data_IF_111071549316
#
_entry.id   IF_111071549316
#
_cell.length_a   1.000
_cell.length_b   1.000
_cell.length_c   1.000
_cell.angle_alpha   90.00
_cell.angle_beta   90.00
_cell.angle_gamma   90.00
#
_symmetry.space_group_name_H-M   'P 1'
#
loop_
_entity.id
_entity.type
_entity.pdbx_description
1 polymer ?
#
# COMPACT_ATOMS: atom_id res chain seq x y z
N UNK A 1 13.15 9.86 -24.08
CA UNK A 1 13.02 9.46 -25.51
C UNK A 1 12.32 8.83 -26.49
N UNK A 2 11.54 8.91 -26.75
CA UNK A 2 10.62 8.46 -27.67
C UNK A 2 10.68 6.95 -28.34
N UNK A 3 10.74 5.94 -27.51
CA UNK A 3 10.93 4.80 -27.91
C UNK A 3 10.11 4.77 -29.29
N UNK A 4 10.54 4.12 -30.44
CA UNK A 4 10.06 3.65 -31.55
C UNK A 4 9.20 2.40 -31.06
N UNK A 5 7.80 2.59 -31.12
CA UNK A 5 6.70 1.32 -31.04
C UNK A 5 7.64 -0.10 -31.15
N UNK A 6 8.22 -0.14 -32.02
CA UNK A 6 9.17 -1.44 -32.44
C UNK A 6 9.90 -1.97 -31.26
N UNK A 7 10.59 -1.14 -30.42
CA UNK A 7 11.46 -1.45 -29.89
C UNK A 7 10.95 -1.84 -28.32
N UNK A 8 9.50 -1.17 -27.80
CA UNK A 8 8.70 -1.91 -27.00
C UNK A 8 9.22 -3.38 -26.00
N UNK A 9 9.49 -3.36 -25.13
CA UNK A 9 9.48 -5.01 -23.87
C UNK A 9 8.56 -4.94 -22.87
N UNK A 10 7.62 -3.74 -22.64
CA UNK A 10 6.74 -4.12 -21.77
C UNK A 10 5.29 -3.39 -21.69
N UNK A 11 4.74 -3.58 -21.67
CA UNK A 11 3.64 -3.13 -21.51
C UNK A 11 2.37 -2.88 -20.26
N UNK A 12 2.34 -1.65 -19.88
CA UNK A 12 1.75 -1.52 -18.27
C UNK A 12 0.00 -1.72 -18.46
N UNK A 13 -0.84 -2.42 -18.95
CA UNK A 13 -2.02 -2.43 -19.20
C UNK A 13 -3.04 -1.68 -18.13
N UNK A 14 -3.91 -0.54 -18.08
CA UNK A 14 -4.60 0.18 -17.35
C UNK A 14 -6.18 0.44 -17.83
N UNK A 15 -6.55 -0.80 -17.95
CA UNK A 15 -8.28 -1.30 -18.50
C UNK A 15 -9.44 -0.59 -17.98
N UNK A 16 -9.01 0.27 -16.38
CA UNK A 16 -9.93 0.01 -15.64
C UNK A 16 -10.59 1.89 -15.44
N UNK A 17 -11.63 2.25 -15.44
CA UNK A 17 -11.93 3.59 -15.49
C UNK A 17 -11.45 4.39 -14.22
N UNK A 18 -12.27 3.39 -13.39
CA UNK A 18 -12.56 3.98 -12.02
C UNK A 18 -10.92 3.89 -11.11
N UNK A 19 -10.35 4.98 -10.27
CA UNK A 19 -9.49 4.57 -9.63
C UNK A 19 -8.99 3.86 -8.71
N UNK A 20 -8.61 3.61 -8.38
CA UNK A 20 -8.50 2.69 -6.98
C UNK A 20 -7.32 1.90 -6.34
N UNK A 21 -6.71 1.23 -5.28
CA UNK A 21 -5.84 1.00 -4.93
C UNK A 21 -4.49 0.22 -5.68
N UNK A 22 -5.37 -0.88 -6.83
CA UNK A 22 -4.06 -1.69 -7.57
C UNK A 22 -3.51 -0.36 -9.08
N UNK A 23 -4.88 0.38 -9.02
CA UNK A 23 -4.16 1.91 -9.61
C UNK A 23 -3.00 2.30 -9.28
N UNK A 24 -3.35 2.68 -7.94
CA UNK A 24 -2.42 3.93 -7.04
C UNK A 24 -1.10 2.56 -7.52
N UNK A 25 -0.74 1.20 -6.74
CA UNK A 25 0.13 0.39 -7.06
C UNK A 25 0.97 0.40 -8.25
N UNK A 26 0.28 0.44 -9.39
CA UNK A 26 0.46 0.07 -10.38
C UNK A 26 1.37 1.49 -11.03
N UNK A 27 0.28 2.62 -10.81
CA UNK A 27 1.09 3.74 -11.06
C UNK A 27 2.39 4.01 -10.42
N UNK A 28 2.47 3.44 -9.43
CA UNK A 28 3.89 3.98 -8.52
C UNK A 28 5.11 3.37 -9.26
N UNK A 29 5.10 1.72 -9.15
CA UNK A 29 6.20 0.89 -9.80
C UNK A 29 6.22 1.54 -11.55
N UNK A 30 4.99 1.70 -12.34
CA UNK A 30 5.52 1.41 -13.80
C UNK A 30 6.35 2.34 -13.89
N UNK A 31 7.00 4.19 -13.43
CA UNK A 31 7.85 4.96 -13.84
C UNK A 31 8.96 4.40 -13.93
N UNK A 32 9.42 3.35 -12.57
CA UNK A 32 10.66 2.34 -11.67
C UNK A 32 10.94 1.57 -13.03
N UNK A 33 9.72 0.79 -13.30
CA UNK A 33 9.57 -0.38 -14.52
C UNK A 33 10.95 0.17 -15.63
N UNK A 34 10.17 1.66 -15.97
CA UNK A 34 10.55 2.15 -17.05
C UNK A 34 11.93 3.08 -17.41
N UNK A 35 12.42 2.73 -15.95
CA UNK A 35 13.69 3.12 -16.12
C UNK A 35 15.06 1.51 -16.20
N UNK A 36 14.13 0.46 -16.33
CA UNK A 36 14.39 -0.78 -16.37
C UNK A 36 14.38 -1.48 -17.87
N UNK A 37 13.54 -1.02 -18.64
CA UNK A 37 12.44 -1.50 -19.52
C UNK A 37 12.13 -0.61 -20.22
N UNK A 38 12.37 -0.85 -21.72
CA UNK A 38 11.54 -0.52 -22.56
C UNK A 38 10.06 -0.60 -22.13
N UNK A 39 9.59 0.12 -21.24
CA UNK A 39 8.18 0.13 -21.03
C UNK A 39 7.12 1.29 -21.45
N UNK A 40 5.60 1.07 -21.86
CA UNK A 40 4.81 2.00 -21.70
C UNK A 40 3.18 1.29 -21.16
N UNK A 41 2.84 2.79 -20.94
CA UNK A 41 1.20 2.48 -20.47
C UNK A 41 0.32 2.12 -21.41
N UNK A 42 -0.75 1.33 -21.01
CA UNK A 42 -1.74 1.56 -22.11
C UNK A 42 -3.18 1.59 -21.19
N UNK A 43 -4.04 2.47 -21.49
CA UNK A 43 -5.27 2.96 -21.20
C UNK A 43 -4.99 3.56 -19.96
N UNK A 44 -6.35 4.06 -19.23
CA UNK A 44 -6.55 5.35 -18.19
C UNK A 44 -5.44 5.80 -17.27
N UNK A 45 -5.41 6.53 -16.77
CA UNK A 45 -4.61 7.23 -15.93
C UNK A 45 -3.01 6.84 -15.16
N UNK A 46 -2.64 6.91 -17.08
CA UNK A 46 -1.47 7.25 -16.63
C UNK A 46 -0.27 8.36 -16.17
N UNK A 47 0.61 7.30 -15.55
CA UNK A 47 1.53 8.39 -14.23
C UNK A 47 3.10 9.08 -15.26
N UNK A 48 2.93 10.20 -14.97
CA UNK A 48 4.67 10.39 -15.36
C UNK A 48 5.82 9.87 -14.98
N UNK A 49 7.00 9.89 -15.73
CA UNK A 49 7.86 8.66 -15.81
C UNK A 49 7.84 7.55 -16.67
N UNK A 50 6.55 7.81 -17.38
CA UNK A 50 6.33 6.42 -18.63
C UNK A 50 5.38 6.40 -19.69
N UNK A 51 6.14 6.28 -20.58
CA UNK A 51 5.55 6.71 -22.19
C UNK A 51 4.16 5.69 -22.33
N UNK A 52 3.20 6.76 -22.87
CA UNK A 52 1.84 6.41 -23.21
C UNK A 52 1.88 6.03 -24.32
N UNK A 53 1.22 4.61 -24.47
CA UNK A 53 0.82 3.91 -25.85
C UNK A 53 -0.61 4.49 -26.27
N UNK A 54 -0.41 4.50 -27.62
CA UNK A 54 -1.89 5.05 -28.18
C UNK A 54 -2.74 4.18 -28.34
N UNK A 55 -3.62 3.76 -29.14
CA UNK A 55 -4.15 2.50 -29.41
C UNK A 55 -3.67 2.11 -31.16
N UNK A 56 -3.50 3.26 -31.79
CA UNK A 56 -2.80 3.45 -33.28
C UNK A 56 -1.24 2.78 -32.99
N UNK A 57 -0.88 2.94 -32.03
CA UNK A 57 0.61 2.23 -31.92
C UNK A 57 0.66 0.92 -31.21
N UNK A 58 -0.46 0.84 -30.31
CA UNK A 58 -0.27 -0.71 -29.90
C UNK A 58 -0.79 -1.82 -31.08
N UNK A 59 -1.92 -1.19 -31.84
CA UNK A 59 -1.91 -1.79 -33.09
C UNK A 59 -0.83 -2.27 -34.16
N UNK A 60 -0.42 -1.42 -34.38
CA UNK A 60 1.23 -1.85 -34.88
C UNK A 60 2.29 -2.75 -34.52
N UNK A 61 1.85 -3.07 -33.29
CA UNK A 61 2.82 -4.21 -32.51
C UNK A 61 2.15 -5.65 -32.60
N UNK A 62 0.89 -5.98 -33.17
CA UNK A 62 0.50 -7.19 -34.06
C UNK A 62 1.53 -7.52 -34.44
N UNK A 63 2.46 -7.25 -35.45
CA UNK A 63 3.06 -7.53 -36.44
C UNK A 63 4.45 -8.06 -36.00
N UNK A 64 4.82 -7.69 -34.71
CA UNK A 64 6.17 -8.02 -34.25
C UNK A 64 6.39 -8.89 -33.92
N UNK A 65 7.55 -9.89 -34.18
CA UNK A 65 8.25 -11.20 -34.46
C UNK A 65 8.71 -10.93 -32.64
N UNK A 66 9.60 -10.31 -32.06
CA UNK A 66 9.91 -9.95 -30.75
C UNK A 66 8.87 -10.44 -29.83
N UNK A 67 9.14 -11.35 -28.38
CA UNK A 67 8.41 -11.51 -27.35
C UNK A 67 8.41 -9.98 -26.72
N UNK A 68 6.67 -9.63 -26.30
CA UNK A 68 6.09 -8.25 -25.79
C UNK A 68 5.22 -8.97 -24.55
N UNK A 69 5.95 -8.07 -23.18
CA UNK A 69 5.18 -8.89 -22.16
C UNK A 69 3.98 -7.41 -21.39
N UNK A 70 2.82 -8.53 -21.44
CA UNK A 70 1.74 -8.21 -20.95
C UNK A 70 1.51 -7.76 -19.36
N UNK A 71 1.67 -7.15 -18.97
CA UNK A 71 1.40 -7.19 -17.10
C UNK A 71 0.17 -6.71 -16.53
N UNK A 72 -0.45 -7.66 -16.43
CA UNK A 72 -1.75 -7.95 -15.80
C UNK A 72 -1.96 -7.54 -14.39
N UNK A 73 -2.89 -6.79 -13.85
CA UNK A 73 -2.88 -7.02 -12.45
C UNK A 73 -5.11 -7.14 -12.15
N UNK A 74 -5.46 -7.15 -13.07
CA UNK A 74 -7.36 -7.32 -12.94
C UNK A 74 -7.27 -8.81 -13.92
N UNK A 75 -8.60 -9.07 -13.84
CA UNK A 75 -9.11 -10.19 -14.52
C UNK A 75 -9.19 -9.63 -16.16
N UNK A 76 -10.38 -7.64 -16.27
CA UNK A 76 -10.30 -7.57 -17.37
C UNK A 76 -8.68 -7.39 -18.69
N UNK A 77 -7.79 -7.05 -17.88
CA UNK A 77 -6.47 -6.92 -18.51
C UNK A 77 -6.17 -8.78 -18.81
N UNK A 78 -6.35 -9.26 -17.75
CA UNK A 78 -5.85 -10.66 -18.03
C UNK A 78 -6.58 -11.09 -19.36
N UNK A 79 -7.91 -11.30 -19.44
CA UNK A 79 -9.10 -11.11 -20.27
C UNK A 79 -8.71 -10.80 -22.02
N UNK A 80 -8.49 -9.61 -21.62
CA UNK A 80 -7.51 -8.77 -22.88
C UNK A 80 -5.87 -9.90 -23.32
N UNK A 81 -5.26 -9.80 -22.27
CA UNK A 81 -4.12 -10.17 -22.77
C UNK A 81 -4.33 -12.03 -23.39
N UNK A 82 -5.19 -12.41 -22.63
CA UNK A 82 -5.48 -13.81 -23.25
C UNK A 82 -6.31 -13.44 -24.64
N UNK A 83 -7.14 -13.12 -25.38
CA UNK A 83 -7.79 -13.00 -26.41
C UNK A 83 -6.46 -12.27 -27.43
N UNK A 84 -5.70 -11.24 -27.34
CA UNK A 84 -5.15 -10.84 -27.93
C UNK A 84 -3.80 -11.80 -28.52
N UNK A 85 -3.53 -12.60 -27.75
CA UNK A 85 -2.71 -13.03 -27.50
C UNK A 85 -3.28 -14.75 -28.67
N UNK A 86 -4.24 -15.31 -28.89
CA UNK A 86 -5.33 -16.24 -29.14
C UNK A 86 -5.20 -15.39 -30.43
N UNK A 87 -5.28 -13.96 -30.69
CA UNK A 87 -5.11 -13.57 -32.36
C UNK A 87 -3.79 -13.38 -32.73
N UNK A 88 -2.72 -14.20 -32.58
CA UNK A 88 -1.68 -14.39 -32.34
C UNK A 88 -0.39 -12.78 -32.21
N UNK A 89 -0.86 -12.15 -31.52
CA UNK A 89 0.13 -11.44 -30.73
C UNK A 89 0.76 -12.08 -30.05
N UNK A 90 2.11 -11.26 -30.11
CA UNK A 90 3.26 -12.07 -29.40
C UNK A 90 3.48 -11.78 -28.13
N UNK A 91 2.37 -11.91 -27.48
CA UNK A 91 2.63 -11.53 -25.88
C UNK A 91 2.67 -12.69 -25.02
N UNK A 92 3.57 -12.17 -23.84
CA UNK A 92 4.03 -12.99 -22.68
C UNK A 92 3.09 -12.45 -21.74
N UNK A 93 2.35 -13.39 -21.18
CA UNK A 93 1.33 -12.89 -19.98
C UNK A 93 1.67 -13.06 -18.60
N UNK A 94 2.07 -11.44 -18.02
CA UNK A 94 2.48 -11.53 -16.61
C UNK A 94 1.14 -11.07 -15.45
N UNK A 95 1.02 -11.70 -14.99
CA UNK A 95 0.05 -11.54 -13.37
C UNK A 95 0.40 -11.10 -12.04
N UNK A 96 0.02 -10.02 -11.59
CA UNK A 96 0.03 -10.04 -10.23
C UNK A 96 -1.14 -9.55 -9.51
N UNK A 97 -1.28 -10.68 -8.35
CA UNK A 97 -2.29 -10.80 -7.16
C UNK A 97 -1.67 -10.32 -6.38
N UNK A 98 -3.00 -9.44 -5.32
CA UNK A 98 -2.73 -9.14 -3.90
C UNK A 98 -4.11 -9.28 -3.45
N UNK A 99 -4.78 -10.89 -4.18
CA UNK A 99 -5.96 -10.86 -3.14
C UNK A 99 -5.62 -12.01 -2.26
N UNK A 100 -6.15 -11.45 -0.95
CA UNK A 100 -6.28 -12.30 -0.27
C UNK A 100 -7.52 -13.14 -0.07
N UNK A 101 -8.10 -13.62 -0.90
CA UNK A 101 -9.03 -14.55 -1.02
C UNK A 101 -9.25 -15.83 -1.96
N UNK A 102 -10.12 -16.77 -2.26
CA UNK A 102 -10.27 -18.05 -2.80
C UNK A 102 -11.04 -17.08 -4.87
N UNK A 103 -10.15 -17.23 -5.55
CA UNK A 103 -10.28 -17.07 -7.09
C UNK A 103 -11.84 -17.47 -7.42
N UNK A 104 -12.73 -17.39 -8.08
CA UNK A 104 -13.75 -17.29 -8.82
C UNK A 104 -13.26 -18.34 -10.11
N UNK A 105 -13.94 -19.42 -10.82
CA UNK A 105 -13.19 -20.50 -11.77
C UNK A 105 -13.22 -19.84 -12.77
N UNK A 106 -13.44 -18.57 -13.06
CA UNK A 106 -12.49 -17.93 -14.15
C UNK A 106 -11.44 -17.04 -14.27
N UNK A 107 -11.17 -16.30 -13.19
CA UNK A 107 -10.11 -16.09 -12.80
C UNK A 107 -8.88 -17.40 -12.68
N UNK A 108 -9.46 -18.17 -11.83
CA UNK A 108 -8.63 -19.47 -11.78
C UNK A 108 -7.97 -20.10 -13.38
N UNK A 109 -9.17 -19.98 -14.47
CA UNK A 109 -8.87 -20.54 -15.84
C UNK A 109 -7.80 -19.39 -16.56
N UNK A 110 -8.33 -18.17 -16.48
CA UNK A 110 -7.17 -17.01 -16.89
C UNK A 110 -5.43 -17.21 -16.10
N UNK A 111 -5.76 -17.33 -14.83
CA UNK A 111 -3.95 -17.47 -14.13
C UNK A 111 -3.88 -18.51 -14.63
N UNK A 112 -4.14 -19.26 -14.66
CA UNK A 112 -3.51 -20.86 -15.51
C UNK A 112 -2.60 -20.90 -17.03
N UNK A 113 -3.40 -19.62 -17.78
CA UNK A 113 -2.76 -19.10 -18.97
C UNK A 113 -2.07 -17.92 -18.65
N UNK A 114 -1.25 -17.50 -17.58
CA UNK A 114 0.02 -16.35 -17.79
C UNK A 114 1.11 -17.28 -17.96
N UNK A 115 1.89 -16.60 -18.64
CA UNK A 115 3.33 -17.58 -18.61
C UNK A 115 3.98 -16.97 -17.09
N UNK A 116 4.02 -16.07 -16.21
CA UNK A 116 4.55 -15.79 -15.07
C UNK A 116 3.54 -15.33 -14.03
N UNK A 117 3.66 -15.69 -13.08
CA UNK A 117 2.90 -15.01 -11.34
C UNK A 117 3.60 -14.45 -10.64
N UNK A 118 2.96 -13.27 -10.20
CA UNK A 118 3.37 -12.88 -9.04
C UNK A 118 2.46 -13.00 -8.01
N UNK A 119 2.71 -12.87 -6.51
CA UNK A 119 1.83 -12.53 -5.50
C UNK A 119 2.83 -11.77 -4.59
N UNK A 120 1.83 -10.52 -3.69
CA UNK A 120 2.49 -9.56 -2.91
C UNK A 120 2.95 -9.97 -1.53
N UNK A 121 2.39 -11.29 -1.37
CA UNK A 121 2.56 -11.79 -0.03
C UNK A 121 2.57 -13.55 -0.02
N UNK A 122 3.38 -13.80 0.73
CA UNK A 122 3.08 -15.53 0.88
C UNK A 122 1.63 -16.15 1.08
N UNK A 123 0.88 -14.99 1.58
CA UNK A 123 -0.69 -15.58 2.20
C UNK A 123 -1.01 -14.93 0.47
N UNK A 124 -1.07 -14.32 -0.06
CA UNK A 124 -1.61 -14.20 -1.37
C UNK A 124 -1.28 -14.77 -2.16
N UNK A 125 -0.04 -15.79 -1.99
CA UNK A 125 0.52 -16.53 -2.70
C UNK A 125 -0.68 -18.03 -3.03
N UNK A 126 -0.85 -18.50 -1.35
CA UNK A 126 -1.64 -19.58 -1.27
C UNK A 126 -2.66 -19.41 -1.72
N UNK A 127 -3.62 -18.39 -1.93
CA UNK A 127 -4.91 -18.34 -2.43
C UNK A 127 -4.89 -18.94 -3.90
N UNK A 128 -3.48 -18.36 -4.79
CA UNK A 128 -3.33 -18.82 -5.91
C UNK A 128 -3.77 -20.00 -6.44
N UNK A 129 -3.15 -21.39 -5.76
CA UNK A 129 -3.39 -22.64 -5.91
C UNK A 129 -2.37 -23.04 -7.32
N UNK A 130 -1.33 -22.29 -7.69
CA UNK A 130 -0.10 -22.24 -8.59
C UNK A 130 0.63 -21.66 -8.11
N UNK A 131 1.98 -22.06 -8.59
CA UNK A 131 3.59 -21.62 -8.21
C UNK A 131 3.43 -19.74 -8.85
N UNK A 132 3.88 -19.11 -7.46
CA UNK A 132 3.93 -17.79 -8.09
C UNK A 132 5.24 -17.04 -7.26
N UNK A 133 5.68 -16.05 -7.97
CA UNK A 133 6.86 -15.63 -7.30
C UNK A 133 6.48 -14.45 -6.57
N UNK A 134 6.61 -14.54 -4.79
CA UNK A 134 6.43 -13.40 -4.46
C UNK A 134 7.23 -12.35 -4.53
N UNK A 135 6.67 -10.83 -4.36
CA UNK A 135 7.09 -9.48 -4.59
C UNK A 135 6.59 -8.99 -4.12
N UNK A 136 6.42 -8.18 -2.42
CA UNK A 136 5.67 -7.50 -1.89
C UNK A 136 5.90 -6.23 -2.66
N UNK A 137 4.86 -5.19 -2.55
CA UNK A 137 4.71 -3.48 -2.65
C UNK A 137 5.84 -2.91 -2.19
N UNK A 138 6.48 -2.28 -2.88
CA UNK A 138 7.38 -1.09 -2.33
C UNK A 138 6.83 0.52 -2.01
N UNK A 139 7.41 1.14 -1.71
CA UNK A 139 7.05 2.61 -1.38
C UNK A 139 8.12 3.61 -2.09
N UNK A 140 7.47 4.90 -2.27
CA UNK A 140 8.48 5.54 -2.63
C UNK A 140 8.80 6.59 -1.19
N UNK A 141 10.11 6.16 -0.96
CA UNK A 141 11.10 6.22 0.14
C UNK A 141 11.54 7.57 0.44
N UNK A 142 11.37 8.34 -0.64
CA UNK A 142 11.61 10.22 -1.03
C UNK A 142 10.43 10.63 -0.61
N UNK A 143 9.23 10.57 -1.23
CA UNK A 143 7.67 10.93 -0.69
C UNK A 143 7.55 10.94 0.60
N UNK A 144 8.08 9.84 1.04
CA UNK A 144 7.33 8.87 2.48
C UNK A 144 9.05 9.05 3.34
N UNK A 145 9.85 10.10 3.01
CA UNK A 145 10.82 10.29 4.38
C UNK A 145 10.71 10.74 5.61
N UNK A 146 11.35 10.52 6.31
CA UNK A 146 11.06 11.69 7.91
C UNK A 146 11.31 12.62 7.43
N UNK A 147 10.43 13.66 8.57
CA UNK A 147 11.06 15.38 8.34
C UNK A 147 12.29 15.71 8.92
N UNK A 148 12.84 16.61 8.55
CA UNK A 148 14.29 16.89 9.72
C UNK A 148 14.00 17.20 10.94
N UNK A 149 12.68 17.58 11.03
CA UNK A 149 12.24 17.86 12.79
C UNK A 149 10.80 17.32 12.75
N UNK A 150 10.48 16.38 13.57
CA UNK A 150 8.98 16.04 13.76
C UNK A 150 8.13 16.50 14.94
N UNK A 151 9.32 17.57 15.50
CA UNK A 151 7.94 18.24 16.29
C UNK A 151 7.88 19.50 15.87
N UNK A 152 8.72 19.65 14.74
CA UNK A 152 8.69 21.06 14.26
C UNK A 152 6.97 20.82 13.34
N UNK A 153 7.47 19.43 12.40
CA UNK A 153 6.18 19.46 11.82
C UNK A 153 4.71 18.95 12.21
N UNK A 154 4.83 18.41 13.73
CA UNK A 154 3.68 18.68 14.02
C UNK A 154 3.15 19.57 14.79
N UNK A 155 3.87 20.27 15.27
CA UNK A 155 3.19 22.11 15.60
C UNK A 155 2.54 22.55 14.36
N UNK A 156 3.38 22.56 13.87
CA UNK A 156 2.20 22.85 12.23
C UNK A 156 0.67 22.44 12.13
N UNK A 157 0.09 21.33 12.47
CA UNK A 157 -0.58 20.64 12.86
C UNK A 157 -1.75 21.10 13.34
N UNK A 158 -1.15 22.41 14.41
CA UNK A 158 -2.00 23.24 15.64
C UNK A 158 -2.92 22.15 16.55
N UNK A 159 -2.44 21.40 16.94
CA UNK A 159 -3.41 19.96 17.77
C UNK A 159 -2.06 20.36 19.11
N UNK A 160 -3.28 19.36 20.12
CA UNK A 160 -3.07 19.63 21.21
C UNK A 160 -1.71 18.63 21.67
N UNK A 161 -0.50 18.92 22.44
CA UNK A 161 0.39 17.68 22.73
C UNK A 161 1.85 18.00 22.20
N UNK A 162 2.55 17.11 22.09
CA UNK A 162 3.72 17.29 21.33
C UNK A 162 3.88 16.05 20.44
N UNK A 163 3.13 15.25 20.48
CA UNK A 163 3.50 13.67 19.89
C UNK A 163 2.21 13.28 19.12
N UNK A 164 2.35 12.48 17.77
CA UNK A 164 1.07 12.13 17.07
C UNK A 164 1.34 10.27 17.05
N UNK A 165 -0.33 9.59 17.15
CA UNK A 165 -0.23 8.29 16.91
C UNK A 165 -1.07 8.68 15.85
N UNK A 166 -0.95 7.67 14.60
CA UNK A 166 -1.54 7.88 13.77
C UNK A 166 -2.63 6.16 13.45
N UNK A 167 -3.60 6.81 13.01
CA UNK A 167 -4.29 5.46 11.92
C UNK A 167 -5.27 5.72 10.70
N UNK A 168 -4.90 5.31 9.94
CA UNK A 168 -4.96 6.06 8.43
C UNK A 168 -6.23 5.01 7.51
N UNK A 169 -6.82 5.51 6.53
CA UNK A 169 -7.76 4.51 5.94
C UNK A 169 -9.35 4.67 6.10
N UNK A 170 -9.97 4.53 5.58
CA UNK A 170 -11.56 4.82 5.09
C UNK A 170 -12.06 4.54 6.67
N UNK A 171 -12.52 5.50 7.02
CA UNK A 171 -13.28 5.00 8.54
C UNK A 171 -14.20 4.11 8.27
N UNK A 172 -14.33 2.50 9.18
CA UNK A 172 -15.13 1.41 8.86
C UNK A 172 -14.28 0.49 9.41
N UNK A 173 -14.89 -0.81 9.91
CA UNK A 173 -14.71 -1.45 10.88
C UNK A 173 -13.77 -2.77 10.75
N UNK A 174 -13.81 -2.59 9.20
CA UNK A 174 -13.05 -3.35 8.79
C UNK A 174 -11.11 -3.20 8.73
N UNK A 175 -11.47 -1.79 8.74
CA UNK A 175 -10.47 -1.01 9.02
C UNK A 175 -9.33 -0.75 10.63
N UNK A 176 -10.77 -1.65 11.23
CA UNK A 176 -10.13 -1.66 13.00
C UNK A 176 -10.00 0.19 13.06
N UNK A 177 -10.69 0.72 12.82
CA UNK A 177 -10.86 2.23 13.38
C UNK A 177 -11.57 2.27 14.92
N UNK A 178 -12.46 1.49 14.79
CA UNK A 178 -13.04 1.39 16.86
C UNK A 178 -12.20 0.87 17.68
N UNK A 179 -11.45 -0.37 17.01
CA UNK A 179 -9.74 -0.78 17.76
C UNK A 179 -8.87 0.35 18.43
N UNK A 180 -8.65 1.48 17.66
CA UNK A 180 -7.88 2.34 17.65
C UNK A 180 -8.65 3.16 18.68
N UNK A 181 -9.75 3.83 18.44
CA UNK A 181 -10.38 4.63 19.31
C UNK A 181 -10.88 3.97 20.45
N UNK A 182 -10.87 2.69 20.49
CA UNK A 182 -10.98 2.35 21.84
C UNK A 182 -9.77 2.03 22.59
N UNK A 183 -8.41 1.85 22.20
CA UNK A 183 -7.35 1.74 22.73
C UNK A 183 -6.87 3.02 22.81
N UNK A 184 -6.91 4.51 22.36
CA UNK A 184 -6.47 5.78 22.34
C UNK A 184 -7.62 6.84 23.56
N UNK A 185 -8.95 6.16 23.77
CA UNK A 185 -9.41 6.51 24.71
C UNK A 185 -9.08 5.96 26.47
N UNK A 186 -8.61 4.88 26.34
CA UNK A 186 -8.15 4.07 27.71
C UNK A 186 -6.56 5.06 27.86
N UNK A 187 -5.70 5.33 26.39
CA UNK A 187 -4.48 5.44 26.77
C UNK A 187 -4.45 6.98 27.32
N UNK A 188 -4.89 7.88 26.39
CA UNK A 188 -4.49 9.32 26.18
C UNK A 188 -5.20 10.73 27.47
N UNK A 189 -5.45 9.50 28.37
CA UNK A 189 -6.16 10.50 29.72
C UNK A 189 -4.80 10.41 30.48
N UNK A 190 -3.78 9.58 30.43
CA UNK A 190 -2.35 8.95 31.16
C UNK A 190 -1.09 9.62 30.45
N UNK A 191 -1.62 10.04 29.17
CA UNK A 191 -0.51 10.38 28.24
C UNK A 191 -0.78 12.16 27.83
N UNK A 192 -0.53 12.83 27.97
CA UNK A 192 -1.10 14.31 27.73
C UNK A 192 -0.40 14.95 26.79
N UNK A 193 0.34 14.54 26.34
CA UNK A 193 1.12 14.93 25.06
C UNK A 193 0.78 14.06 23.92
N UNK A 194 0.21 13.29 23.88
CA UNK A 194 -0.31 12.98 22.97
C UNK A 194 -1.21 12.97 21.95
N UNK A 195 -1.39 13.08 20.88
CA UNK A 195 -3.05 13.30 20.15
C UNK A 195 -3.08 12.12 19.02
N UNK A 196 -4.44 11.57 18.86
CA UNK A 196 -4.63 10.61 18.04
C UNK A 196 -4.71 10.71 16.86
N UNK A 197 -4.86 10.65 15.94
CA UNK A 197 -5.41 11.48 14.22
C UNK A 197 -5.89 10.01 13.69
N UNK A 198 -6.71 10.26 12.76
CA UNK A 198 -7.61 9.35 12.25
C UNK A 198 -7.44 10.03 11.03
N UNK A 199 -6.96 9.16 10.07
CA UNK A 199 -6.65 10.27 8.29
C UNK A 199 -7.62 9.36 7.21
N UNK A 200 -8.63 9.52 6.86
CA UNK A 200 -9.62 8.88 5.88
C UNK A 200 -10.96 9.55 5.85
N UNK A 201 -11.59 8.88 4.64
CA UNK A 201 -12.98 9.06 4.53
C UNK A 201 -13.76 8.29 5.10
N UNK A 202 -14.90 9.50 5.30
CA UNK A 202 -16.32 8.76 5.81
C UNK A 202 -17.36 8.56 4.95
N UNK A 203 -17.47 7.65 4.49
CA UNK A 203 -18.86 7.26 3.25
C UNK A 203 -19.79 7.45 4.02
N UNK A 204 -20.80 7.53 2.79
CA UNK A 204 -22.20 7.78 3.29
C UNK A 204 -22.75 6.02 4.13
N UNK A 205 -22.13 5.15 3.59
CA UNK A 205 -22.66 3.61 4.30
C UNK A 205 -22.22 3.37 5.68
N UNK A 206 -21.18 4.39 6.32
CA UNK A 206 -20.08 4.13 7.33
C UNK A 206 -20.25 5.53 8.09
N UNK A 207 -21.33 6.24 7.98
CA UNK A 207 -21.70 7.12 8.98
C UNK A 207 -22.30 7.14 10.43
N UNK A 208 -22.98 6.15 10.32
CA UNK A 208 -23.41 5.31 11.62
C UNK A 208 -22.51 5.05 12.33
N UNK A 209 -21.99 4.16 11.63
CA UNK A 209 -20.54 3.72 12.62
C UNK A 209 -19.39 4.75 13.04
N UNK A 210 -19.22 5.47 12.18
CA UNK A 210 -18.37 7.11 12.29
C UNK A 210 -19.10 7.91 13.67
N UNK A 211 -20.44 7.93 14.03
CA UNK A 211 -21.13 8.20 14.56
C UNK A 211 -20.98 7.87 15.62
N UNK A 212 -20.99 6.68 16.50
CA UNK A 212 -21.03 6.13 17.43
C UNK A 212 -19.49 6.24 18.02
N UNK A 213 -18.64 6.50 16.93
CA UNK A 213 -17.00 6.78 17.38
C UNK A 213 -16.88 7.94 18.14
N UNK A 214 -17.64 9.00 17.39
CA UNK A 214 -18.03 9.78 17.95
C UNK A 214 -18.15 10.21 19.23
N UNK A 215 -19.58 9.55 19.64
CA UNK A 215 -19.83 9.48 20.86
C UNK A 215 -19.15 9.39 21.99
N UNK A 216 -18.46 7.76 21.43
CA UNK A 216 -17.09 7.29 22.28
C UNK A 216 -15.83 8.39 22.90
N UNK A 217 -15.67 8.52 21.86
CA UNK A 217 -14.44 10.19 21.76
C UNK A 217 -14.94 10.88 22.65
N UNK A 218 -16.48 11.79 22.69
CA UNK A 218 -17.50 12.53 23.36
C UNK A 218 -17.63 12.17 24.72
N UNK A 219 -17.76 10.76 24.86
CA UNK A 219 -18.05 10.49 26.36
C UNK A 219 -16.83 10.07 26.83
N UNK A 220 -15.25 10.07 26.35
CA UNK A 220 -13.95 10.33 27.27
C UNK A 220 -13.62 11.41 27.49
N UNK A 221 -14.32 12.72 27.00
CA UNK A 221 -13.77 14.31 27.22
C UNK A 221 -12.65 14.45 26.41
N UNK A 222 -12.75 13.47 25.24
CA UNK A 222 -11.12 13.66 23.97
C UNK A 222 -11.04 14.23 22.84
N UNK A 223 -12.65 14.70 22.41
CA UNK A 223 -12.95 15.77 21.00
C UNK A 223 -11.69 16.13 20.46
N UNK A 224 -10.89 17.31 21.33
CA UNK A 224 -9.65 17.96 20.79
C UNK A 224 -8.53 17.01 20.85
N UNK A 225 -8.45 15.81 21.32
CA UNK A 225 -7.12 15.17 21.17
C UNK A 225 -7.37 13.55 20.53
N UNK A 226 -8.40 13.14 20.17
CA UNK A 226 -8.81 12.07 18.74
C UNK A 226 -9.38 12.79 17.44
N UNK A 227 -8.48 13.35 16.75
CA UNK A 227 -9.04 13.92 15.36
C UNK A 227 -9.40 13.12 14.19
N UNK A 228 -10.75 13.36 13.83
CA UNK A 228 -10.83 12.30 12.77
C UNK A 228 -10.84 13.51 11.12
N UNK A 229 -10.20 13.64 10.52
CA UNK A 229 -9.62 14.49 9.67
C UNK A 229 -10.31 14.38 8.17
N UNK A 230 -11.15 13.26 8.16
CA UNK A 230 -11.65 13.05 6.73
C UNK A 230 -10.85 12.57 5.37
N UNK A 231 -11.09 12.99 4.29
CA UNK A 231 -10.60 13.14 3.08
C UNK A 231 -9.61 13.72 3.25
N UNK A 232 -8.56 13.56 2.67
CA UNK A 232 -7.29 14.49 2.87
C UNK A 232 -6.80 14.49 1.20
N UNK A 233 -6.05 15.56 0.73
CA UNK A 233 -5.46 15.27 -0.39
C UNK A 233 -4.24 14.43 -0.23
N UNK A 234 -3.42 13.77 -1.25
CA UNK A 234 -2.37 12.93 -0.94
C UNK A 234 -1.36 13.61 -0.36
N UNK A 235 -0.88 14.90 -0.58
CA UNK A 235 0.18 15.66 -0.41
C UNK A 235 0.01 15.59 1.21
N UNK A 236 -1.58 15.63 1.22
CA UNK A 236 -1.51 16.77 3.18
C UNK A 236 -1.05 14.84 3.72
N UNK A 237 -1.92 13.73 3.27
CA UNK A 237 -1.48 12.80 3.89
C UNK A 237 -0.04 11.89 3.94
N UNK A 238 0.58 12.38 3.17
CA UNK A 238 2.22 12.27 3.24
C UNK A 238 2.61 12.92 4.69
N UNK A 239 2.55 14.37 4.42
CA UNK A 239 2.76 15.48 5.47
C UNK A 239 2.70 14.68 6.87
N UNK A 240 1.30 14.07 7.13
CA UNK A 240 0.78 12.99 8.20
C UNK A 240 1.62 12.32 8.81
N UNK A 241 2.10 11.44 7.87
CA UNK A 241 3.00 10.87 7.72
C UNK A 241 4.49 11.21 8.66
N UNK A 242 4.53 12.23 8.14
CA UNK A 242 5.83 12.78 8.48
C UNK A 242 5.86 13.00 9.71
N UNK A 243 4.64 13.76 10.49
CA UNK A 243 4.56 13.99 11.90
C UNK A 243 3.91 12.87 12.76
N UNK A 244 3.64 11.52 12.78
CA UNK A 244 3.24 10.52 13.65
C UNK A 244 4.74 9.90 14.24
N UNK A 245 4.47 10.28 15.33
CA UNK A 245 5.76 9.32 16.02
C UNK A 245 5.42 7.83 16.25
N UNK A 246 4.28 7.28 16.73
CA UNK A 246 3.50 6.22 16.33
C UNK A 246 2.49 5.36 15.57
N UNK A 247 2.56 5.11 13.95
CA UNK A 247 1.56 4.54 13.38
C UNK A 247 0.65 3.12 13.98
N UNK A 248 -0.09 3.23 14.33
CA UNK A 248 -1.08 1.83 14.60
C UNK A 248 -1.94 1.49 13.35
N UNK A 249 -1.33 0.31 12.52
CA UNK A 249 -2.30 -0.25 11.88
C UNK A 249 -3.29 -1.03 12.41
N UNK A 250 -4.31 -1.12 12.44
CA UNK A 250 -5.38 -2.07 13.25
C UNK A 250 -6.61 -2.35 12.29
N UNK A 251 -6.07 -2.44 11.25
CA UNK A 251 -6.58 -3.26 10.16
C UNK A 251 -7.21 -4.63 10.05
N UNK A 252 -8.46 -5.24 10.04
CA UNK A 252 -8.84 -6.91 10.27
C UNK A 252 -8.85 -7.88 8.92
N UNK A 253 -8.50 -6.79 8.22
CA UNK A 253 -8.34 -7.53 6.61
C UNK A 253 -7.84 -6.32 5.73
N UNK A 254 -6.97 -6.60 5.29
CA UNK A 254 -6.47 -6.12 3.77
C UNK A 254 -5.53 -6.88 3.26
N UNK A 255 -5.29 -6.76 1.84
CA UNK A 255 -4.85 -7.40 0.87
C UNK A 255 -2.77 -7.15 0.92
N UNK A 256 -2.41 -6.24 0.83
CA UNK A 256 -1.09 -5.84 1.72
C UNK A 256 -0.79 -5.11 2.63
N UNK A 257 -1.63 -3.61 2.59
CA UNK A 257 -1.45 -2.55 3.88
C UNK A 257 -0.48 -1.63 3.57
N UNK A 258 -0.54 -1.02 2.15
CA UNK A 258 0.77 0.43 1.61
C UNK A 258 0.92 0.59 2.91
N UNK A 259 0.01 1.31 3.80
CA UNK A 259 0.25 2.10 5.04
C UNK A 259 0.80 1.71 6.02
N UNK A 260 1.51 0.34 6.12
CA UNK A 260 2.57 -0.18 7.02
C UNK A 260 3.78 0.13 6.51
N UNK A 261 4.20 0.30 5.04
CA UNK A 261 5.24 0.97 4.92
C UNK A 261 5.42 1.95 4.59
N UNK A 262 4.67 2.89 4.31
CA UNK A 262 4.20 4.33 3.89
C UNK A 262 4.76 4.98 5.44
N UNK A 263 4.42 4.22 6.53
CA UNK A 263 4.76 5.00 8.37
C UNK A 263 5.93 4.65 8.20
N UNK A 264 6.15 3.38 7.65
CA UNK A 264 7.32 2.74 8.51
C UNK A 264 8.86 3.64 7.70
N UNK A 265 8.71 4.21 6.29
CA UNK A 265 9.67 5.13 5.22
C UNK A 265 9.66 6.13 5.87
N UNK A 266 8.40 6.71 6.21
CA UNK A 266 8.76 8.25 7.34
C UNK A 266 9.28 8.04 9.07
N UNK A 267 9.73 7.05 9.26
CA UNK A 267 10.51 6.87 10.27
C UNK A 267 9.35 6.61 11.60
N UNK A 268 7.66 5.91 11.42
CA UNK A 268 7.31 6.13 12.32
C UNK A 268 7.43 4.65 13.50
N UNK A 269 7.09 4.31 14.42
CA UNK A 269 6.94 3.47 14.92
C UNK A 269 5.95 2.53 15.00
N UNK A 270 5.98 1.17 14.44
CA UNK A 270 5.10 0.57 13.81
C UNK A 270 4.18 0.07 15.11
N UNK A 271 3.18 -0.47 15.68
CA UNK A 271 2.39 -1.36 16.19
C UNK A 271 0.97 -1.75 14.61
N UNK A 272 1.14 -3.14 14.57
CA UNK A 272 0.47 -3.06 13.22
C UNK A 272 -0.51 -4.73 14.00
N UNK A 273 -1.21 -4.94 13.55
CA UNK A 273 -2.42 -6.00 13.52
C UNK A 273 -1.92 -7.19 12.68
N UNK A 274 -2.15 -8.55 12.44
CA UNK A 274 -1.23 -9.12 11.59
C UNK A 274 -2.61 -9.68 10.87
N UNK A 275 -2.07 -9.14 9.90
CA UNK A 275 -3.57 -8.68 8.85
C UNK A 275 -3.00 -7.86 7.70
N UNK A 276 -3.19 -8.38 6.56
CA UNK A 276 -2.25 -7.58 4.63
C UNK A 276 -1.29 -8.72 4.99
N UNK A 277 0.20 -8.00 4.68
CA UNK A 277 1.78 -8.29 4.95
C UNK A 277 2.07 -8.20 5.96
N UNK A 278 1.47 -7.55 7.24
CA UNK A 278 2.36 -7.26 8.68
C UNK A 278 3.32 -8.08 8.94
N UNK A 279 2.92 -9.62 8.95
CA UNK A 279 4.26 -10.74 8.84
C UNK A 279 4.93 -10.22 8.50
N UNK A 280 5.16 -9.92 7.02
CA UNK A 280 6.04 -10.46 6.08
C UNK A 280 6.99 -8.87 6.30
N UNK A 281 6.39 -7.72 6.39
CA UNK A 281 6.68 -6.32 6.70
C UNK A 281 7.73 -5.86 7.61
N UNK A 282 6.74 -6.89 9.11
CA UNK A 282 6.89 -5.97 10.78
C UNK A 282 8.54 -7.70 10.90
N UNK A 283 9.25 -7.28 11.17
CA UNK A 283 10.27 -7.96 12.24
C UNK A 283 9.89 -7.68 13.68
N UNK A 284 8.78 -8.16 14.53
CA UNK A 284 8.44 -8.47 15.16
C UNK A 284 9.29 -7.97 16.45
N UNK A 285 8.98 -6.98 17.51
CA UNK A 285 9.87 -6.09 18.67
C UNK A 285 11.02 -5.59 18.04
N UNK A 286 11.27 -5.31 16.49
CA UNK A 286 12.99 -5.23 16.11
C UNK A 286 12.32 -3.74 15.31
N UNK A 287 11.13 -3.80 13.85
CA UNK A 287 10.94 -2.71 13.28
C UNK A 287 9.52 -2.33 13.49
N UNK A 288 8.92 -2.90 14.69
CA UNK A 288 7.46 -2.52 14.64
C UNK A 288 6.91 -4.01 15.92
N UNK A 289 5.63 -3.47 16.23
CA UNK A 289 4.97 -4.92 16.88
C UNK A 289 4.11 -5.60 16.13
N UNK A 290 3.83 -6.83 16.28
CA UNK A 290 2.53 -7.77 16.43
C UNK A 290 1.52 -7.62 17.03
N UNK A 291 0.34 -7.14 16.79
CA UNK A 291 -0.97 -7.65 17.50
C UNK A 291 -1.82 -8.28 16.66
N UNK A 292 -2.99 -9.26 17.71
CA UNK A 292 -3.86 -9.64 17.12
C UNK A 292 -4.67 -8.68 16.32
N UNK A 293 -5.46 -9.29 15.73
CA UNK A 293 -6.38 -8.28 14.76
C UNK A 293 -7.79 -8.29 15.43
N UNK A 294 -8.28 -7.02 16.01
CA UNK A 294 -9.65 -6.58 16.36
C UNK A 294 -9.28 -6.57 17.78
N UNK A 295 -8.05 -6.70 18.21
CA UNK A 295 -8.09 -6.83 20.07
C UNK A 295 -7.59 -5.20 20.42
N UNK A 296 -8.53 -4.42 21.15
CA UNK A 296 -7.65 -3.13 21.77
C UNK A 296 -7.06 -3.24 22.69
N UNK A 297 -7.29 -4.09 23.82
CA UNK A 297 -6.38 -4.10 24.48
C UNK A 297 -4.90 -4.64 24.75
N UNK A 298 -4.61 -5.52 23.35
CA UNK A 298 -3.65 -5.88 22.80
C UNK A 298 -2.55 -4.76 22.58
N UNK A 299 -3.69 -3.89 21.61
CA UNK A 299 -3.14 -2.97 20.45
C UNK A 299 -2.66 -1.93 21.34
N UNK A 300 -3.46 -1.55 22.95
CA UNK A 300 -2.65 -0.74 23.90
C UNK A 300 -1.54 -1.50 24.86
N UNK A 301 -2.02 -2.16 25.32
CA UNK A 301 -0.81 -3.24 25.80
C UNK A 301 0.63 -2.40 25.13
N UNK A 302 0.66 -2.86 23.38
CA UNK A 302 1.72 -2.41 22.62
C UNK A 302 1.94 -1.12 22.36
N UNK A 303 1.30 -0.32 22.33
CA UNK A 303 1.35 1.18 22.26
C UNK A 303 2.16 2.20 23.28
N UNK A 304 1.48 1.40 24.46
CA UNK A 304 1.75 2.33 25.71
C UNK A 304 3.28 2.32 26.47
N UNK A 305 3.96 1.64 26.32
CA UNK A 305 5.63 1.47 26.44
C UNK A 305 6.42 2.76 25.16
N UNK A 306 5.77 2.76 23.92
CA UNK A 306 6.17 3.47 23.11
C UNK A 306 5.64 5.08 23.46
N UNK A 307 4.88 5.13 24.04
CA UNK A 307 4.25 6.56 24.39
C UNK A 307 5.03 6.90 26.12
N UNK A 308 5.35 5.96 26.15
CA UNK A 308 5.85 6.07 27.76
C UNK A 308 7.48 6.54 27.29
N UNK A 309 8.31 5.76 26.80
CA UNK A 309 9.71 6.34 25.98
C UNK A 309 9.37 6.88 24.55
N UNK A 310 9.44 7.52 24.29
CA UNK A 310 9.34 8.00 22.78
C UNK A 310 10.79 8.11 22.38
N UNK A 311 11.89 7.90 22.90
CA UNK A 311 13.10 7.45 22.45
C UNK A 311 13.40 6.39 21.84
N UNK A 312 12.48 5.14 22.56
CA UNK A 312 12.44 4.04 22.05
C UNK A 312 11.61 3.47 21.09
N UNK A 313 10.44 4.52 20.88
CA UNK A 313 9.67 4.30 19.47
C UNK A 313 10.82 5.28 18.59
N UNK A 314 11.19 6.44 18.54
CA UNK A 314 12.18 6.74 17.59
C UNK A 314 13.08 6.23 17.17
N UNK A 315 14.17 4.57 17.66
CA UNK A 315 14.93 4.17 17.35
C UNK A 315 14.09 2.77 16.93
N UNK A 316 12.85 2.38 17.17
CA UNK A 316 11.62 1.00 16.25
C UNK A 316 12.00 1.74 15.26
N UNK A 317 11.40 3.16 14.92
CA UNK A 317 10.98 3.94 13.72
C UNK A 317 12.02 3.57 12.75
N UNK A 318 13.26 4.30 13.06
CA UNK A 318 14.69 4.14 12.09
C UNK A 318 14.90 2.48 11.87
N UNK A 319 14.42 1.82 12.91
CA UNK A 319 14.87 0.26 12.61
C UNK A 319 13.78 0.27 11.01
N UNK A 320 12.42 0.33 11.31
CA UNK A 320 11.47 0.28 10.48
C UNK A 320 11.96 0.63 9.28
N UNK A 321 12.26 1.94 9.20
CA UNK A 321 12.62 2.65 7.95
C UNK A 321 13.93 2.26 7.10
N UNK A 322 15.00 1.48 7.70
CA UNK A 322 16.37 0.98 7.46
C UNK A 322 15.40 -0.27 6.86
N UNK A 323 14.45 -1.35 7.53
CA UNK A 323 13.87 -2.12 6.57
C UNK A 323 13.30 -2.24 5.19
N UNK A 324 12.60 -1.28 5.40
CA UNK A 324 11.55 -0.09 4.06
C UNK A 324 12.74 0.16 3.12
N UNK A 325 13.91 0.70 3.56
CA UNK A 325 14.75 1.01 2.12
C UNK A 325 15.58 -0.11 1.67
N UNK A 326 16.03 -1.04 2.70
CA UNK A 326 16.41 -2.55 1.92
C UNK A 326 15.48 -3.70 1.44
N UNK A 327 14.17 -3.29 1.59
CA UNK A 327 13.47 -4.81 1.42
C UNK A 327 11.86 -3.97 0.42
N UNK A 328 11.23 -2.72 0.69
CA UNK A 328 10.01 -2.32 0.25
C UNK A 328 10.31 -1.29 -0.68
N UNK A 329 11.38 -0.52 -1.03
CA UNK A 329 11.72 0.82 -2.18
C UNK A 329 10.67 0.50 -3.20
N UNK A 330 10.00 0.95 -3.67
CA UNK A 330 9.85 0.82 -5.34
C UNK A 330 11.01 0.03 -6.37
N UNK A 331 12.14 0.78 -6.08
CA UNK A 331 12.95 0.32 -6.65
C UNK A 331 13.51 -1.03 -6.62
N UNK A 332 13.34 -1.38 -5.41
CA UNK A 332 13.49 -3.08 -4.95
C UNK A 332 12.26 -3.54 -5.19
N UNK A 333 10.94 -3.31 -5.64
CA UNK A 333 9.94 -3.92 -6.14
C UNK A 333 9.92 -3.87 -7.73
N UNK A 334 10.71 -3.12 -8.21
CA UNK A 334 10.77 -2.84 -9.97
C UNK A 334 11.60 -3.45 -10.68
N UNK A 335 13.02 -4.25 -9.33
CA UNK A 335 13.89 -4.99 -10.37
C UNK A 335 13.36 -6.24 -10.05
N UNK A 336 12.73 -7.03 -8.91
CA UNK A 336 12.58 -8.32 -8.51
C UNK A 336 11.79 -8.31 -9.77
N UNK A 337 10.76 -7.25 -10.18
CA UNK A 337 9.27 -7.14 -11.38
C UNK A 337 10.78 -7.89 -12.47
N UNK A 338 11.41 -7.28 -12.56
CA UNK A 338 12.80 -7.48 -13.88
C UNK A 338 12.96 -8.57 -13.92
N UNK A 339 13.57 -9.11 -12.73
CA UNK A 339 13.90 -10.69 -12.85
C UNK A 339 12.33 -11.75 -13.57
N UNK A 340 11.23 -11.77 -12.98
CA UNK A 340 10.13 -12.32 -13.44
C UNK A 340 10.45 -11.77 -15.20
N UNK A 341 10.72 -11.00 -15.80
CA UNK A 341 10.57 -10.37 -17.43
C UNK A 341 11.38 -11.36 -18.04
N UNK A 342 13.03 -10.98 -17.27
CA UNK A 342 14.32 -11.52 -18.36
C UNK A 342 14.30 -12.60 -18.86
N UNK A 343 14.03 -13.37 -18.16
CA UNK A 343 13.41 -15.23 -19.10
C UNK A 343 12.36 -15.07 -20.31
N UNK A 344 11.66 -14.15 -20.02
CA UNK A 344 10.27 -14.28 -21.41
C UNK A 344 10.59 -13.20 -22.06
N UNK A 345 11.64 -12.40 -22.33
CA UNK A 345 12.23 -11.56 -23.47
C UNK A 345 13.07 -12.52 -24.48
#
# INVERSE_FOLDING_TARGET
VANSPGDLEVIVPNLHRRYSGVTATNRMVAPRLAKLYRAAWFGSHAPAGIARLSVADFLKLWRRKAPLIWHARRNNEMIAGVALRALGWPLKLVFTSAAQRHHSWITRWLIRRMDAIIATSDLSASFLKVQATVIPHGVDTDIYAPPTDRAVAFTEAALPGRYAIGCFGRVRAQKGTDVFVDAMCRLLPRYPDFTAVIVGQVTAEQMAFANELKKQIEAAGLQSRIVITGELPIEAVQRWYQRLTIYAFTSRNEGFGLTLIEAMAAGSALVAARAGAAELVVEDGVSGVLVPTGDADALAAAVEPLMRDVDAATAMGERGRARVLAKFSLDAEAARIGEVYRPLL
#
